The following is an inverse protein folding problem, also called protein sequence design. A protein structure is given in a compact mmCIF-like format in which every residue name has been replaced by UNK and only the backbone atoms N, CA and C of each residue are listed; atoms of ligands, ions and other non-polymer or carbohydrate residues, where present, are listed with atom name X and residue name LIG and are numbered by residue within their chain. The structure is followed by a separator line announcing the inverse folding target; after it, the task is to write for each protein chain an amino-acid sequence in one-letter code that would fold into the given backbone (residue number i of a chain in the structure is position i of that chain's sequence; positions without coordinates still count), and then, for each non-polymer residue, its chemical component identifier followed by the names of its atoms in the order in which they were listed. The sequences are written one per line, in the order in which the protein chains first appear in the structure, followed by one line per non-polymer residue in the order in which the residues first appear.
data_IF_672817621885
#
_entry.id   IF_672817621885
#
_cell.length_a   1.000
_cell.length_b   1.000
_cell.length_c   1.000
_cell.angle_alpha   90.00
_cell.angle_beta   90.00
_cell.angle_gamma   90.00
#
_symmetry.space_group_name_H-M   'P 1'
#
loop_
_entity.id
_entity.type
_entity.pdbx_description
1 polymer ?
#
# COMPACT_ATOMS: atom_id res chain seq x y z
N UNK A 1 -18.26 -10.26 -45.14
CA UNK A 1 -17.10 -11.18 -45.07
C UNK A 1 -16.45 -10.03 -44.25
N UNK A 2 -16.46 -9.65 -43.08
CA UNK A 2 -14.93 -8.84 -42.68
C UNK A 2 -14.94 -8.96 -40.96
N UNK A 3 -14.24 -10.22 -40.07
CA UNK A 3 -14.23 -10.54 -38.75
C UNK A 3 -13.34 -9.46 -38.37
N UNK A 4 -13.72 -8.61 -37.68
CA UNK A 4 -12.84 -7.24 -36.32
C UNK A 4 -12.80 -8.44 -35.72
N UNK A 5 -11.49 -9.50 -35.24
CA UNK A 5 -11.17 -9.94 -33.84
C UNK A 5 -10.63 -8.22 -33.63
N UNK A 6 -11.37 -8.04 -32.52
CA UNK A 6 -10.91 -6.88 -31.36
C UNK A 6 -11.06 -7.26 -30.19
N UNK A 7 -9.77 -8.18 -29.75
CA UNK A 7 -9.22 -8.19 -28.30
C UNK A 7 -10.12 -7.52 -27.35
N UNK A 8 -11.15 -7.85 -26.93
CA UNK A 8 -12.14 -8.32 -25.13
C UNK A 8 -11.02 -9.03 -24.01
N UNK A 9 -9.87 -8.26 -23.74
CA UNK A 9 -8.91 -9.03 -23.20
C UNK A 9 -8.29 -8.44 -21.64
N UNK A 10 -9.11 -8.68 -20.53
CA UNK A 10 -8.40 -8.13 -19.12
C UNK A 10 -8.43 -7.01 -19.03
N UNK A 11 -9.72 -6.63 -17.62
CA UNK A 11 -10.08 -5.56 -17.23
C UNK A 11 -9.95 -6.33 -15.98
N UNK A 12 -8.50 -6.39 -15.43
CA UNK A 12 -8.35 -6.93 -14.11
C UNK A 12 -8.61 -6.08 -13.39
N UNK A 13 -9.59 -5.95 -11.96
CA UNK A 13 -9.44 -5.30 -11.24
C UNK A 13 -8.17 -5.08 -10.88
N UNK A 14 -7.79 -3.16 -10.48
CA UNK A 14 -6.49 -3.19 -9.96
C UNK A 14 -6.43 -2.97 -8.43
N UNK A 15 -6.25 -3.94 -7.56
CA UNK A 15 -6.05 -3.73 -6.44
C UNK A 15 -4.76 -3.33 -5.71
N UNK A 16 -5.23 -2.06 -5.36
CA UNK A 16 -3.51 -1.56 -4.54
C UNK A 16 -3.68 -1.41 -3.20
N UNK A 17 -2.36 -2.07 -2.39
CA UNK A 17 -2.27 -2.12 -1.02
C UNK A 17 -2.20 -0.88 -0.66
N UNK A 18 -2.04 -0.15 0.69
CA UNK A 18 -1.37 1.15 0.67
C UNK A 18 -1.85 1.27 2.48
N UNK A 19 -0.31 1.21 3.09
CA UNK A 19 0.11 1.15 4.22
C UNK A 19 -0.54 2.13 5.02
N UNK A 20 -0.78 2.30 6.06
CA UNK A 20 -1.40 3.88 7.18
C UNK A 20 -1.15 3.30 8.15
N UNK A 21 -0.75 4.73 8.96
CA UNK A 21 0.12 4.49 10.48
C UNK A 21 -1.50 4.27 11.59
N UNK A 22 -1.29 3.53 12.47
CA UNK A 22 -2.43 3.14 13.16
C UNK A 22 -2.83 4.15 14.23
N UNK A 23 -2.13 5.19 14.46
CA UNK A 23 -2.27 5.87 15.51
C UNK A 23 -3.44 7.46 14.82
N UNK A 24 -2.93 7.81 13.70
CA UNK A 24 -3.34 8.74 12.94
C UNK A 24 -4.09 8.56 11.76
N UNK A 25 -4.17 7.53 10.90
CA UNK A 25 -4.34 6.92 9.31
C UNK A 25 -3.72 7.61 8.52
N UNK A 26 -2.75 7.92 8.94
CA UNK A 26 -1.79 8.65 7.53
C UNK A 26 -1.14 7.51 6.68
N UNK A 27 -1.25 7.58 5.78
CA UNK A 27 -0.23 7.26 4.79
C UNK A 27 1.33 7.37 4.46
N UNK A 28 1.84 8.55 5.41
CA UNK A 28 3.14 9.10 5.23
C UNK A 28 3.76 8.24 6.53
N UNK A 29 4.11 7.16 6.25
CA UNK A 29 4.92 6.44 6.80
C UNK A 29 6.81 6.52 6.38
N UNK A 30 7.48 6.24 6.83
CA UNK A 30 8.95 5.87 6.22
C UNK A 30 9.35 4.81 6.66
N UNK A 31 10.24 3.96 6.05
CA UNK A 31 11.28 2.95 7.21
C UNK A 31 12.47 3.62 7.60
N UNK A 32 12.72 3.18 9.18
CA UNK A 32 13.67 2.89 10.15
C UNK A 32 14.33 2.13 10.25
N UNK A 33 15.50 2.05 9.62
CA UNK A 33 16.15 0.76 9.63
C UNK A 33 16.47 0.53 10.73
N UNK A 34 15.88 -0.70 11.07
CA UNK A 34 16.30 -1.79 12.59
C UNK A 34 17.13 -2.60 12.20
N UNK A 35 18.33 -2.17 12.12
CA UNK A 35 19.60 -3.36 12.13
C UNK A 35 19.92 -4.27 12.55
N UNK A 36 18.61 -4.21 13.61
CA UNK A 36 18.56 -5.49 14.84
C UNK A 36 17.49 -6.25 14.74
N UNK A 37 16.52 -5.03 15.56
CA UNK A 37 15.31 -5.42 15.84
C UNK A 37 14.37 -5.44 14.47
N UNK A 38 14.16 -5.48 13.08
CA UNK A 38 13.48 -5.58 12.51
C UNK A 38 13.33 -4.39 11.86
N UNK A 39 11.94 -4.71 11.17
CA UNK A 39 10.99 -3.51 10.07
C UNK A 39 10.76 -2.45 11.11
N UNK A 40 10.58 -1.32 11.52
CA UNK A 40 10.18 -0.54 12.00
C UNK A 40 9.68 0.89 11.12
N UNK A 41 8.69 1.35 11.32
CA UNK A 41 7.79 2.59 10.27
C UNK A 41 8.17 3.36 11.33
N UNK A 42 8.36 4.81 10.71
CA UNK A 42 8.33 6.29 11.21
C UNK A 42 6.94 7.33 10.61
N UNK A 43 5.87 7.28 11.63
CA UNK A 43 4.81 8.17 10.82
C UNK A 43 5.65 9.88 10.77
N UNK A 44 6.01 10.58 9.66
CA UNK A 44 5.85 11.58 9.72
C UNK A 44 4.76 12.74 10.67
N UNK A 45 3.66 12.49 10.92
CA UNK A 45 2.46 13.44 10.91
C UNK A 45 2.38 12.86 12.98
N UNK A 46 2.37 11.83 12.99
CA UNK A 46 2.06 12.24 14.69
C UNK A 46 3.66 10.90 15.56
N UNK A 47 4.49 11.14 14.59
CA UNK A 47 6.02 10.50 15.10
C UNK A 47 5.34 9.28 15.76
N UNK A 48 4.83 8.38 15.41
CA UNK A 48 4.30 6.92 15.63
C UNK A 48 5.74 6.40 15.44
N UNK A 49 6.58 5.16 15.87
CA UNK A 49 7.40 4.73 15.27
C UNK A 49 7.42 2.97 16.49
N UNK A 50 7.10 1.94 15.36
CA UNK A 50 6.88 0.95 15.56
C UNK A 50 6.63 -0.36 14.21
N UNK A 51 6.64 -1.23 14.55
CA UNK A 51 6.82 -2.45 13.43
C UNK A 51 4.92 -2.75 13.01
N UNK A 52 4.59 -2.21 13.34
CA UNK A 52 2.71 -2.42 13.41
C UNK A 52 2.30 -1.29 12.49
N UNK A 53 2.00 -1.46 11.25
CA UNK A 53 1.16 -0.74 10.59
C UNK A 53 -0.18 -1.45 9.93
N UNK A 54 -1.21 -0.44 9.38
CA UNK A 54 -2.77 -0.88 8.72
C UNK A 54 -2.34 -1.33 7.26
N UNK A 55 -2.86 -2.75 6.71
CA UNK A 55 -2.70 -2.79 5.39
C UNK A 55 -4.29 -2.43 4.98
N UNK A 56 -4.33 -2.16 3.86
CA UNK A 56 -5.84 -1.74 3.11
C UNK A 56 -5.42 -1.46 1.85
N UNK A 57 -6.96 -2.99 1.52
CA UNK A 57 -6.59 -2.85 -0.18
C UNK A 57 -7.62 -2.01 -0.77
N UNK A 58 -7.45 -1.61 -2.05
CA UNK A 58 -8.42 -1.09 -2.41
C UNK A 58 -8.60 -1.40 -3.82
N UNK A 59 -9.39 -1.26 -4.34
CA UNK A 59 -9.97 -1.57 -6.28
C UNK A 59 -10.13 -0.43 -6.63
N UNK A 60 -8.84 -0.16 -7.62
CA UNK A 60 -9.26 1.12 -8.81
C UNK A 60 -9.81 0.77 -9.91
#
# INVERSE_FOLDING_TARGET
MHTFFRYHWNIGCVKKRILTCPQCGSSDLYYEAGLITGYKYHCKRCQYVGSFVIEKEIEI
#
